data_IF_821241914357
#
_entry.id   IF_821241914357
#
_cell.length_a   1.000
_cell.length_b   1.000
_cell.length_c   1.000
_cell.angle_alpha   90.00
_cell.angle_beta   90.00
_cell.angle_gamma   90.00
#
_symmetry.space_group_name_H-M   'P 1'
#
loop_
_entity.id
_entity.type
_entity.pdbx_description
1 polymer ?
#
# COMPACT_ATOMS: atom_id res chain seq x y z
N UNK A 1 -18.44 -0.15 -25.53
CA UNK A 1 -18.98 0.45 -24.14
C UNK A 1 -17.74 -0.89 -22.96
N UNK A 2 -16.69 -0.24 -22.90
CA UNK A 2 -15.95 -1.18 -22.44
C UNK A 2 -16.43 -0.81 -20.81
N UNK A 3 -16.62 -1.90 -19.53
CA UNK A 3 -17.10 -1.71 -18.66
C UNK A 3 -15.33 -1.29 -17.95
N UNK A 4 -15.61 -0.23 -16.89
CA UNK A 4 -14.66 0.20 -16.32
C UNK A 4 -14.38 -0.69 -15.18
N UNK A 5 -12.72 -1.40 -15.56
CA UNK A 5 -12.43 -2.21 -14.82
C UNK A 5 -11.74 -1.70 -13.88
N UNK A 6 -11.45 -0.21 -13.92
CA UNK A 6 -11.07 0.62 -12.21
C UNK A 6 -11.60 0.16 -11.14
N UNK A 7 -12.79 0.00 -11.12
CA UNK A 7 -13.80 -0.63 -10.16
C UNK A 7 -13.86 -2.15 -9.82
N UNK A 8 -12.93 -2.69 -9.89
CA UNK A 8 -12.50 -4.16 -9.12
C UNK A 8 -12.72 -4.17 -7.87
N UNK A 9 -13.93 -4.21 -7.33
CA UNK A 9 -14.38 -4.06 -5.71
C UNK A 9 -12.90 -3.47 -4.80
N UNK A 10 -13.69 -2.38 -4.07
CA UNK A 10 -13.42 -1.73 -2.96
C UNK A 10 -13.81 -2.93 -2.25
N UNK A 11 -12.96 -3.57 -1.27
CA UNK A 11 -13.36 -4.33 -0.07
C UNK A 11 -12.79 -4.33 1.09
N UNK A 12 -13.19 -4.87 2.13
CA UNK A 12 -12.34 -4.85 3.56
C UNK A 12 -11.76 -6.37 3.63
N UNK A 13 -10.19 -6.48 4.28
CA UNK A 13 -9.42 -7.47 4.82
C UNK A 13 -9.07 -7.06 6.50
N UNK A 14 -9.03 -7.78 7.12
CA UNK A 14 -8.02 -7.81 8.00
C UNK A 14 -6.66 -7.60 8.09
N UNK A 15 -6.15 -6.92 8.41
CA UNK A 15 -4.67 -5.97 8.26
C UNK A 15 -4.06 -7.14 8.13
N UNK A 16 -3.74 -8.30 8.95
CA UNK A 16 -2.85 -9.32 8.71
C UNK A 16 -3.31 -10.44 7.49
N UNK A 17 -3.89 -9.86 6.58
CA UNK A 17 -4.16 -10.41 5.18
C UNK A 17 -3.76 -9.72 3.86
N UNK A 18 -3.26 -8.20 4.40
CA UNK A 18 -2.21 -7.72 3.28
C UNK A 18 -1.29 -7.93 3.17
N UNK A 19 -1.04 -7.37 1.45
CA UNK A 19 -0.03 -8.11 0.65
C UNK A 19 0.92 -6.81 0.12
N UNK A 20 2.03 -7.08 0.11
CA UNK A 20 2.70 -6.29 -0.98
C UNK A 20 1.99 -5.72 -2.42
N UNK A 21 2.07 -4.93 -2.56
CA UNK A 21 0.81 -4.52 -3.76
C UNK A 21 -0.34 -4.18 -3.39
N UNK A 22 -1.00 -3.90 -2.53
CA UNK A 22 -2.74 -3.56 -2.12
C UNK A 22 -2.60 -1.99 -1.87
N UNK A 23 -3.76 -1.67 -2.74
CA UNK A 23 -3.86 -0.20 -2.45
C UNK A 23 -4.45 -0.18 -0.83
N UNK A 24 -4.36 0.77 0.07
CA UNK A 24 -5.04 1.02 1.10
C UNK A 24 -5.42 1.95 1.07
N UNK A 25 -6.73 2.34 1.50
CA UNK A 25 -7.70 3.96 1.88
C UNK A 25 -7.08 4.14 3.05
N UNK A 26 -6.04 5.43 3.55
CA UNK A 26 -5.61 5.65 4.64
C UNK A 26 -6.62 7.02 5.47
N UNK A 27 -7.31 7.21 4.37
CA UNK A 27 -8.28 8.33 5.08
C UNK A 27 -7.92 9.88 4.64
N UNK A 28 -7.31 9.84 3.58
CA UNK A 28 -6.04 10.85 2.91
C UNK A 28 -6.95 11.24 1.79
N UNK A 29 -6.71 12.05 0.72
CA UNK A 29 -7.19 12.20 -0.33
C UNK A 29 -6.81 10.83 -1.51
N UNK A 30 -5.92 10.25 -1.21
CA UNK A 30 -5.19 9.43 -1.91
C UNK A 30 -4.84 8.11 -1.83
N UNK A 31 -4.89 6.66 -2.23
CA UNK A 31 -4.96 5.48 -2.25
C UNK A 31 -3.52 5.55 -1.92
N UNK A 32 -2.76 4.26 -0.72
CA UNK A 32 -1.26 4.27 -0.84
C UNK A 32 -1.33 2.84 -0.89
N UNK A 33 0.00 2.59 -1.62
CA UNK A 33 0.42 0.96 -2.01
C UNK A 33 1.12 0.38 -0.86
N UNK A 34 0.66 -0.54 -0.34
CA UNK A 34 1.71 -1.41 0.43
C UNK A 34 3.01 -1.82 -0.02
N UNK A 35 4.11 -2.02 0.34
CA UNK A 35 5.39 -2.26 -0.29
C UNK A 35 5.71 -3.37 1.19
N UNK A 36 5.53 -3.51 2.01
CA UNK A 36 5.70 -4.42 3.25
C UNK A 36 4.99 -4.76 4.18
N UNK A 37 4.40 -5.86 4.62
CA UNK A 37 3.80 -6.61 5.63
C UNK A 37 4.49 -7.03 6.88
N UNK A 38 4.22 -6.88 8.06
CA UNK A 38 5.33 -7.71 8.40
C UNK A 38 4.65 -7.97 9.98
N UNK A 39 4.49 -9.70 9.81
CA UNK A 39 3.70 -9.72 11.43
C UNK A 39 5.07 -10.58 12.77
N UNK A 40 6.01 -10.87 12.34
CA UNK A 40 7.10 -11.36 13.19
C UNK A 40 8.18 -10.55 13.08
N UNK A 41 9.44 -10.29 13.57
CA UNK A 41 10.69 -9.73 13.78
C UNK A 41 11.37 -10.37 12.59
N UNK A 42 11.01 -11.65 11.99
CA UNK A 42 12.01 -12.35 11.15
C UNK A 42 11.55 -12.21 9.69
N UNK A 43 10.18 -11.37 9.58
CA UNK A 43 9.88 -11.10 8.39
C UNK A 43 10.12 -9.44 7.88
N UNK A 44 10.94 -9.01 9.01
CA UNK A 44 10.70 -7.38 8.43
C UNK A 44 12.59 -7.57 8.28
N UNK A 45 12.48 -6.40 7.55
CA UNK A 45 13.99 -5.47 7.26
C UNK A 45 14.62 -5.57 8.37
N UNK A 46 16.17 -5.59 8.57
CA UNK A 46 16.72 -5.15 9.59
C UNK A 46 16.88 -3.92 9.85
N UNK A 47 17.22 -3.26 11.30
CA UNK A 47 16.59 -2.00 11.55
C UNK A 47 15.19 -1.88 12.21
N UNK A 48 15.01 -0.18 12.37
CA UNK A 48 14.06 0.29 13.19
C UNK A 48 12.63 -0.58 12.92
N UNK A 49 12.41 -1.20 11.66
CA UNK A 49 11.34 -1.76 11.80
C UNK A 49 11.02 -3.02 12.30
N UNK A 50 12.44 -3.76 12.44
CA UNK A 50 12.43 -5.30 12.94
C UNK A 50 12.37 -4.80 14.53
N UNK A 51 13.22 -3.70 15.08
CA UNK A 51 12.74 -3.95 16.36
C UNK A 51 11.21 -3.00 17.01
N UNK A 52 10.64 -2.44 16.00
CA UNK A 52 9.80 -1.73 15.85
C UNK A 52 8.51 -3.17 16.16
N UNK A 53 8.70 -4.57 15.08
CA UNK A 53 8.05 -5.34 15.00
C UNK A 53 7.99 -6.51 16.50
N UNK A 54 9.57 -6.19 16.71
CA UNK A 54 9.92 -7.05 18.11
C UNK A 54 9.34 -6.50 19.05
N UNK A 55 8.38 -5.30 19.30
CA UNK A 55 7.71 -4.64 20.45
C UNK A 55 6.72 -4.58 20.37
N UNK A 56 5.98 -4.62 19.05
CA UNK A 56 4.89 -4.79 19.45
C UNK A 56 3.67 -6.10 18.74
N UNK A 57 4.63 -7.02 18.30
CA UNK A 57 3.99 -8.48 18.10
C UNK A 57 3.85 -9.14 19.23
N UNK A 58 2.88 -10.14 18.98
CA UNK A 58 1.89 -10.53 18.37
C UNK A 58 0.70 -9.85 17.79
N UNK A 59 0.33 -8.88 18.62
CA UNK A 59 -0.75 -8.06 18.98
C UNK A 59 -1.24 -6.92 17.13
N UNK A 60 -0.12 -6.72 17.35
CA UNK A 60 -0.12 -5.73 15.71
C UNK A 60 0.42 -6.18 14.34
N UNK A 61 0.05 -5.38 13.43
CA UNK A 61 0.68 -5.93 11.85
C UNK A 61 1.37 -4.24 11.81
N UNK A 62 2.36 -4.23 11.28
CA UNK A 62 3.28 -3.10 11.03
C UNK A 62 3.84 -3.29 9.31
N UNK A 63 2.80 -2.73 8.71
CA UNK A 63 2.66 -2.10 7.09
C UNK A 63 4.00 -1.10 6.50
N UNK A 64 4.11 -1.09 5.97
CA UNK A 64 4.94 0.10 5.36
C UNK A 64 4.23 -0.02 3.99
N UNK A 65 3.61 1.73 3.94
CA UNK A 65 3.27 1.89 2.82
C UNK A 65 3.54 2.94 1.75
N UNK A 66 3.21 3.08 0.52
CA UNK A 66 4.40 4.43 0.37
C UNK A 66 3.55 5.91 0.13
N UNK A 67 4.55 6.62 0.93
CA UNK A 67 4.43 8.14 0.61
C UNK A 67 4.55 8.45 -0.29
N UNK A 68 2.99 8.49 -1.09
CA UNK A 68 2.84 9.08 -2.48
C UNK A 68 2.36 10.80 -2.25
N UNK A 69 3.38 11.60 -2.37
CA UNK A 69 2.90 12.89 -2.71
C UNK A 69 1.68 12.86 -3.33
N UNK A 70 0.52 13.42 -2.79
CA UNK A 70 -0.82 13.60 -3.99
C UNK A 70 -0.48 13.52 -5.17
N UNK A 71 -0.51 12.56 -6.10
CA UNK A 71 -0.27 12.18 -7.19
C UNK A 71 -2.14 13.00 -7.97
N UNK A 72 -2.01 14.02 -8.44
CA UNK A 72 -2.85 14.43 -9.21
C UNK A 72 -3.30 13.83 -9.98
N UNK A 73 -2.35 12.69 -10.22
CA UNK A 73 -2.91 11.60 -11.47
C UNK A 73 -3.75 10.36 -11.54
N UNK A 74 -4.57 10.13 -11.70
CA UNK A 74 -5.43 8.88 -11.68
C UNK A 74 -4.32 7.93 -11.44
N UNK A 75 -4.91 6.89 -10.49
CA UNK A 75 -4.08 5.96 -10.15
C UNK A 75 -5.26 4.71 -11.04
N UNK A 76 -4.66 4.13 -11.64
CA UNK A 76 -5.11 2.89 -12.61
C UNK A 76 -4.27 0.97 -12.30
N UNK A 77 -4.67 0.51 -12.28
CA UNK A 77 -4.41 -1.10 -12.69
C UNK A 77 -4.52 -1.72 -13.79
N UNK A 78 -3.15 -2.11 -14.22
CA UNK A 78 -3.15 -2.33 -16.09
C UNK A 78 -2.34 -3.50 -15.50
N UNK A 79 -3.06 -4.85 -15.87
CA UNK A 79 -2.24 -6.14 -16.08
C UNK A 79 -1.72 -6.38 -14.70
N UNK A 80 -2.01 -6.27 -13.79
CA UNK A 80 -1.68 -6.67 -12.33
C UNK A 80 -0.82 -5.51 -11.76
N UNK A 81 -0.79 -4.53 -12.28
CA UNK A 81 0.62 -3.88 -11.83
C UNK A 81 -0.36 -1.95 -11.28
N UNK A 82 -0.23 -1.46 -10.42
CA UNK A 82 -0.17 -0.10 -10.74
C UNK A 82 0.28 1.11 -11.26
N UNK A 83 -0.66 2.01 -12.01
CA UNK A 83 0.09 2.75 -12.90
C UNK A 83 -0.26 4.20 -12.72
N UNK A 84 0.47 5.01 -13.01
CA UNK A 84 -0.14 6.66 -12.89
C UNK A 84 -0.13 7.18 -14.26
N UNK A 85 -1.86 7.45 -14.30
CA UNK A 85 -2.17 8.39 -15.37
C UNK A 85 -1.75 9.63 -15.29
N UNK A 86 -0.63 10.14 -16.15
CA UNK A 86 -0.23 11.21 -16.64
C UNK A 86 -1.07 12.46 -17.34
N UNK A 87 -1.44 13.13 -17.02
CA UNK A 87 -2.65 13.82 -18.39
C UNK A 87 -1.48 14.68 -19.31
N UNK A 88 -0.61 14.85 -19.12
CA UNK A 88 1.01 14.99 -20.73
C UNK A 88 1.65 13.73 -20.98
N UNK A 89 1.02 12.27 -21.00
CA UNK A 89 1.94 11.74 -21.55
C UNK A 89 2.76 10.71 -21.29
N UNK A 90 2.83 9.47 -20.23
CA UNK A 90 3.43 8.35 -20.63
C UNK A 90 2.84 7.44 -19.11
N UNK A 91 1.96 6.51 -19.46
CA UNK A 91 1.85 5.36 -18.24
C UNK A 91 3.22 5.23 -17.73
N UNK A 92 3.06 5.81 -16.18
CA UNK A 92 4.40 5.10 -15.54
C UNK A 92 4.18 4.11 -14.28
N UNK A 93 4.76 3.40 -14.36
CA UNK A 93 4.27 2.35 -12.92
C UNK A 93 5.02 3.18 -11.81
N UNK A 94 3.78 2.59 -10.53
CA UNK A 94 3.88 3.39 -9.55
C UNK A 94 5.05 3.20 -8.61
N UNK A 95 6.20 2.02 -9.02
CA UNK A 95 7.07 2.08 -8.24
C UNK A 95 8.05 2.84 -8.35
N UNK A 96 8.14 3.69 -9.53
CA UNK A 96 9.35 4.26 -9.78
C UNK A 96 9.02 5.74 -9.95
N UNK A 97 7.74 6.70 -8.41
CA UNK A 97 7.69 7.50 -8.44
C UNK A 97 8.05 7.47 -6.38
N UNK A 98 8.63 6.48 -5.85
CA UNK A 98 8.43 6.13 -4.07
C UNK A 98 10.10 6.97 -4.41
N UNK A 99 9.90 7.89 -3.97
CA UNK A 99 10.60 9.12 -3.27
C UNK A 99 12.06 7.97 -2.68
N UNK A 100 13.13 8.00 -2.96
CA UNK A 100 14.08 7.32 -2.42
C UNK A 100 14.39 6.87 -1.44
N UNK A 101 14.51 8.09 -0.33
CA UNK A 101 14.64 7.95 1.60
C UNK A 101 13.54 8.29 2.26
N UNK A 102 12.56 9.46 1.86
CA UNK A 102 11.23 9.99 2.19
C UNK A 102 9.98 9.35 2.12
N UNK A 103 10.07 8.28 0.88
CA UNK A 103 8.82 7.62 0.04
C UNK A 103 7.98 6.47 1.13
N UNK A 104 8.41 6.15 2.30
CA UNK A 104 7.22 5.38 2.83
C UNK A 104 6.88 5.92 4.36
N UNK A 105 5.57 5.53 4.44
CA UNK A 105 5.41 5.92 6.13
C UNK A 105 4.99 4.32 6.54
N UNK A 106 5.15 4.41 7.58
CA UNK A 106 4.95 2.87 8.64
C UNK A 106 3.49 3.37 9.68
N UNK A 107 2.68 2.10 9.11
CA UNK A 107 1.41 2.43 9.94
C UNK A 107 1.27 1.12 10.69
N UNK A 108 0.73 0.69 11.87
CA UNK A 108 0.46 0.37 12.85
C UNK A 108 -1.21 -0.30 13.42
N UNK A 109 -1.15 -1.05 12.28
CA UNK A 109 -2.70 -1.77 12.78
C UNK A 109 -2.80 -3.18 13.69
N UNK A 110 -4.61 -2.87 14.53
CA UNK A 110 -4.40 -4.29 14.65
C UNK A 110 -4.60 -5.15 14.23
N UNK A 111 -4.48 -6.69 14.13
CA UNK A 111 -4.18 -7.86 13.76
C UNK A 111 -5.15 -8.28 12.75
N UNK A 112 -6.45 -7.71 13.37
CA UNK A 112 -7.88 -8.01 12.87
C UNK A 112 -8.85 -6.79 12.61
N UNK A 113 -7.99 -5.60 12.04
CA UNK A 113 -8.35 -3.87 12.02
C UNK A 113 -8.73 -4.41 10.49
N UNK A 114 -10.22 -4.23 10.15
CA UNK A 114 -10.69 -4.42 9.22
C UNK A 114 -10.29 -2.84 8.24
N UNK A 115 -8.94 -3.00 6.97
CA UNK A 115 -8.63 -2.50 6.27
C UNK A 115 -9.24 -2.21 4.52
N UNK A 116 -9.75 -1.02 4.65
CA UNK A 116 -10.24 -0.75 3.00
C UNK A 116 -8.66 -0.88 1.88
N UNK A 117 -9.61 -2.35 0.74
CA UNK A 117 -8.26 -2.33 0.11
C UNK A 117 -8.87 -2.41 -1.08
N UNK A 118 -8.05 -1.80 -2.35
CA UNK A 118 -8.23 -1.87 -3.93
C UNK A 118 -6.89 -3.16 -3.88
N UNK A 119 -7.56 -4.15 -4.67
CA UNK A 119 -6.40 -5.52 -5.12
C UNK A 119 -6.83 -5.65 -6.75
N UNK A 120 -5.66 -6.15 -7.84
CA UNK A 120 -5.86 -6.53 -8.84
C UNK A 120 -6.27 -8.13 -9.30
#
# INVERSE_FOLDING_TARGET
MPNDARARSTYRIPASDLAAGDLVDTGGEDWQQVVGVYLTPESAPAGEVHDLVAQVSPRYVVAQLTDINAVDSEVVFRDGSAVLIDEDGDDQPLDSQISAQDGLRTYLYTRYELVTVRAS
#
